data_IF_512991646090
#
_entry.id   IF_512991646090
#
_cell.length_a   1.000
_cell.length_b   1.000
_cell.length_c   1.000
_cell.angle_alpha   90.00
_cell.angle_beta   90.00
_cell.angle_gamma   90.00
#
_symmetry.space_group_name_H-M   'P 1'
#
loop_
_entity.id
_entity.type
_entity.pdbx_description
1 polymer ?
#
# COMPACT_ATOMS: atom_id res chain seq x y z
N UNK A 1 -35.35 -2.94 -2.81
CA UNK A 1 -35.20 -2.37 -1.22
C UNK A 1 -35.57 -3.25 -0.11
N UNK A 2 -35.60 -3.25 0.80
CA UNK A 2 -36.25 -4.09 1.59
C UNK A 2 -37.22 -3.17 2.70
N UNK A 3 -38.74 -3.64 3.13
CA UNK A 3 -39.91 -3.05 3.13
C UNK A 3 -39.61 -2.12 4.91
N UNK A 4 -38.64 -2.84 5.46
CA UNK A 4 -38.97 -2.29 6.72
C UNK A 4 -37.48 -0.48 6.56
N UNK A 5 -36.96 -0.64 5.46
CA UNK A 5 -35.97 0.47 5.31
C UNK A 5 -36.58 1.50 4.91
N UNK A 6 -37.63 1.66 3.66
CA UNK A 6 -38.17 2.55 3.36
C UNK A 6 -39.08 2.88 4.08
N UNK A 7 -39.80 2.88 5.30
CA UNK A 7 -40.62 2.68 6.17
C UNK A 7 -39.55 3.88 6.96
N UNK A 8 -38.45 3.13 7.50
CA UNK A 8 -37.28 3.92 8.45
C UNK A 8 -37.25 5.21 7.84
N UNK A 9 -36.75 4.89 7.05
CA UNK A 9 -36.39 6.49 5.78
C UNK A 9 -38.30 7.48 5.93
N UNK A 10 -38.93 6.90 5.59
CA UNK A 10 -40.27 8.04 5.53
C UNK A 10 -40.78 8.00 7.02
N UNK A 11 -39.86 7.49 8.14
CA UNK A 11 -40.02 7.96 9.54
C UNK A 11 -39.31 9.10 9.29
N UNK A 12 -38.13 9.02 9.21
CA UNK A 12 -37.23 9.93 8.92
C UNK A 12 -37.46 11.61 8.19
N UNK A 13 -38.65 11.43 7.39
CA UNK A 13 -39.43 12.34 6.48
C UNK A 13 -38.19 12.92 5.61
N UNK A 14 -37.54 11.85 5.19
CA UNK A 14 -36.71 12.56 3.73
C UNK A 14 -37.27 12.33 2.45
N UNK A 15 -37.57 13.87 1.97
CA UNK A 15 -37.86 14.41 0.77
C UNK A 15 -37.79 13.45 -0.21
N UNK A 16 -36.17 13.31 -0.67
CA UNK A 16 -36.15 12.65 -1.70
C UNK A 16 -35.26 11.11 -0.88
N UNK A 17 -35.50 10.01 -1.53
CA UNK A 17 -34.97 8.67 -1.45
C UNK A 17 -33.94 7.59 -2.42
N UNK A 18 -32.97 7.64 -2.54
CA UNK A 18 -32.14 6.92 -3.71
C UNK A 18 -31.91 5.74 -2.90
N UNK A 19 -32.25 4.79 -4.03
CA UNK A 19 -32.06 3.15 -3.86
C UNK A 19 -31.09 2.54 -4.92
N UNK A 20 -30.31 2.15 -4.35
CA UNK A 20 -29.48 1.42 -5.43
C UNK A 20 -29.00 -0.03 -5.07
N UNK A 21 -28.75 -1.27 -6.03
CA UNK A 21 -28.63 -2.83 -5.91
C UNK A 21 -27.48 -2.63 -7.06
N UNK A 22 -26.18 -2.90 -6.25
CA UNK A 22 -25.05 -3.03 -7.48
C UNK A 22 -23.70 -3.65 -6.37
N UNK A 23 -23.47 -4.62 -7.30
CA UNK A 23 -22.71 -5.17 -7.02
C UNK A 23 -21.46 -4.56 -6.12
N UNK A 24 -20.58 -5.13 -5.15
CA UNK A 24 -19.56 -4.16 -4.15
C UNK A 24 -18.10 -4.51 -4.76
N UNK A 25 -18.08 -5.39 -6.54
CA UNK A 25 -16.85 -5.27 -7.19
C UNK A 25 -16.94 -3.93 -7.98
N UNK A 26 -18.44 -3.30 -8.22
CA UNK A 26 -18.25 -1.98 -8.87
C UNK A 26 -18.04 -0.90 -8.20
N UNK A 27 -16.90 -0.12 -8.65
CA UNK A 27 -16.94 1.36 -8.09
C UNK A 27 -17.95 2.17 -7.74
N UNK A 28 -18.26 2.55 -9.11
CA UNK A 28 -19.15 3.56 -9.49
C UNK A 28 -20.74 3.33 -8.72
N UNK A 29 -21.06 4.75 -8.55
CA UNK A 29 -22.49 4.38 -7.66
C UNK A 29 -23.42 5.41 -8.26
N UNK A 30 -23.73 5.53 -9.06
CA UNK A 30 -24.81 5.94 -9.54
C UNK A 30 -25.89 7.11 -8.40
N UNK A 31 -26.25 6.14 -8.46
CA UNK A 31 -27.75 6.65 -7.27
C UNK A 31 -27.13 7.92 -5.87
N UNK A 32 -25.97 6.90 -5.31
CA UNK A 32 -25.45 7.76 -4.60
C UNK A 32 -24.91 8.79 -4.75
N UNK A 33 -23.91 9.08 -6.06
CA UNK A 33 -23.81 9.99 -6.72
C UNK A 33 -24.37 11.47 -7.31
N UNK A 34 -26.38 10.89 -7.18
CA UNK A 34 -27.03 11.65 -7.59
C UNK A 34 -27.90 12.50 -5.92
N UNK A 35 -27.73 11.48 -4.92
CA UNK A 35 -28.02 12.15 -3.93
C UNK A 35 -27.42 13.23 -3.42
N UNK A 36 -25.93 12.62 -3.06
CA UNK A 36 -24.62 13.38 -2.95
C UNK A 36 -25.14 15.39 -4.07
N UNK A 37 -25.17 15.03 -5.10
CA UNK A 37 -25.48 16.12 -6.22
C UNK A 37 -26.68 16.83 -5.43
N UNK A 38 -27.84 16.65 -4.96
CA UNK A 38 -28.58 17.10 -4.98
C UNK A 38 -28.91 17.30 -3.18
N UNK A 39 -28.14 17.09 -2.41
CA UNK A 39 -27.73 17.45 -1.34
C UNK A 39 -27.08 18.80 -1.23
N UNK A 40 -25.58 18.98 -2.22
CA UNK A 40 -25.16 20.03 -2.44
C UNK A 40 -25.97 21.31 -3.01
N UNK A 41 -26.94 21.00 -4.01
CA UNK A 41 -27.94 21.69 -5.23
C UNK A 41 -28.96 22.17 -3.71
N UNK A 42 -29.10 21.51 -2.76
CA UNK A 42 -30.22 22.27 -1.53
C UNK A 42 -29.44 23.19 -0.48
N UNK A 43 -27.97 22.64 -0.39
CA UNK A 43 -27.09 23.78 0.18
C UNK A 43 -26.77 25.04 -0.53
N UNK A 44 -26.03 25.20 -1.83
CA UNK A 44 -25.84 25.71 -2.64
C UNK A 44 -27.29 26.52 -2.72
N UNK A 45 -28.27 26.49 -3.08
CA UNK A 45 -30.06 27.35 -3.08
C UNK A 45 -30.08 28.40 -1.65
N UNK A 46 -30.03 27.41 -0.67
CA UNK A 46 -30.18 27.71 0.82
C UNK A 46 -29.42 27.19 2.16
N UNK A 47 -28.14 28.24 1.76
CA UNK A 47 -26.98 28.05 2.62
C UNK A 47 -27.80 27.96 3.85
N UNK A 48 -28.20 29.21 4.72
CA UNK A 48 -28.61 29.59 5.92
C UNK A 48 -29.62 28.22 6.53
N UNK A 49 -30.02 27.30 5.46
CA UNK A 49 -30.80 26.13 5.80
C UNK A 49 -30.05 24.50 6.27
N UNK A 50 -30.30 23.68 7.29
CA UNK A 50 -29.73 22.69 7.30
C UNK A 50 -29.98 21.72 6.65
N UNK A 51 -29.13 20.95 5.43
CA UNK A 51 -29.03 19.58 4.73
C UNK A 51 -29.23 18.38 5.56
N UNK A 52 -29.94 17.45 5.38
CA UNK A 52 -29.66 16.66 6.27
C UNK A 52 -29.64 15.30 5.05
N UNK A 53 -28.31 14.34 5.10
CA UNK A 53 -27.79 13.28 4.53
C UNK A 53 -28.57 11.89 5.20
N UNK A 54 -29.24 11.44 5.26
CA UNK A 54 -30.05 10.54 6.17
C UNK A 54 -29.82 9.26 4.91
N UNK A 55 -28.76 8.20 6.27
CA UNK A 55 -28.74 7.03 5.95
C UNK A 55 -28.97 5.74 6.97
N UNK A 56 -29.54 4.46 6.49
CA UNK A 56 -30.33 3.47 7.12
C UNK A 56 -28.70 3.03 8.16
N UNK A 57 -27.60 2.84 7.19
CA UNK A 57 -26.64 2.54 8.38
C UNK A 57 -25.86 3.17 7.64
N UNK A 58 -23.96 2.96 8.41
CA UNK A 58 -23.09 3.40 8.09
C UNK A 58 -22.45 2.79 6.30
N UNK A 59 -22.84 1.48 6.68
CA UNK A 59 -22.70 0.32 5.27
C UNK A 59 -23.29 0.81 4.33
N UNK A 60 -23.95 1.73 4.19
CA UNK A 60 -24.80 1.94 3.24
C UNK A 60 -24.34 3.28 2.45
N UNK A 61 -23.06 3.76 3.04
CA UNK A 61 -22.63 4.98 2.92
C UNK A 61 -21.52 4.48 1.70
N UNK A 62 -20.53 3.46 2.38
CA UNK A 62 -19.35 3.10 1.74
C UNK A 62 -19.09 2.03 1.49
N UNK A 63 -18.20 0.66 0.80
CA UNK A 63 -18.05 -0.47 1.31
C UNK A 63 -16.36 -0.96 1.99
N UNK A 64 -15.69 0.35 2.06
CA UNK A 64 -14.99 0.11 2.70
C UNK A 64 -14.30 1.57 3.58
N UNK A 65 -13.36 1.95 4.35
CA UNK A 65 -12.90 2.87 4.96
C UNK A 65 -12.50 4.39 4.06
N UNK A 66 -11.66 4.03 3.57
CA UNK A 66 -11.38 5.00 2.52
C UNK A 66 -12.44 5.56 1.57
N UNK A 67 -13.36 4.93 1.25
CA UNK A 67 -14.91 5.61 0.53
C UNK A 67 -15.63 6.45 1.74
N UNK A 68 -15.44 5.74 2.80
CA UNK A 68 -16.37 6.30 4.09
C UNK A 68 -15.70 7.68 4.17
N UNK A 69 -14.70 7.61 4.54
CA UNK A 69 -13.40 9.40 4.46
C UNK A 69 -13.85 10.11 3.70
N UNK A 70 -14.00 9.31 2.16
CA UNK A 70 -14.45 10.62 0.87
C UNK A 70 -15.29 10.79 1.36
N UNK A 71 -16.15 10.79 1.56
CA UNK A 71 -17.77 10.82 1.23
C UNK A 71 -17.79 11.88 2.69
N UNK A 72 -17.42 11.24 3.83
CA UNK A 72 -17.41 12.07 5.17
C UNK A 72 -16.90 13.48 4.99
N UNK A 73 -15.97 13.64 4.24
CA UNK A 73 -15.02 14.95 3.84
C UNK A 73 -16.12 15.63 2.87
N UNK A 74 -16.40 15.01 1.55
CA UNK A 74 -17.01 15.81 0.94
C UNK A 74 -18.54 16.34 1.78
N UNK A 75 -19.39 15.75 2.55
CA UNK A 75 -20.25 16.35 3.22
C UNK A 75 -19.71 17.09 4.26
N UNK A 76 -18.46 17.31 5.06
CA UNK A 76 -18.18 18.12 5.58
C UNK A 76 -17.62 19.48 4.83
N UNK A 77 -17.27 19.64 4.14
CA UNK A 77 -16.59 20.74 3.20
C UNK A 77 -18.37 20.87 2.30
N UNK A 78 -19.02 20.17 2.03
CA UNK A 78 -20.74 21.13 1.84
C UNK A 78 -21.59 21.48 3.16
N UNK A 79 -21.03 21.31 4.24
CA UNK A 79 -21.50 21.70 5.61
C UNK A 79 -22.62 21.01 5.57
N UNK A 80 -23.00 19.39 4.78
CA UNK A 80 -24.21 18.98 5.15
C UNK A 80 -24.20 18.26 6.21
N UNK A 81 -25.42 17.54 6.94
CA UNK A 81 -25.73 16.83 8.16
C UNK A 81 -25.51 15.43 7.88
N UNK A 82 -24.91 14.51 8.19
CA UNK A 82 -25.33 13.43 8.41
C UNK A 82 -26.20 12.46 9.52
N UNK A 83 -27.20 11.66 8.85
CA UNK A 83 -28.07 11.37 9.84
C UNK A 83 -28.01 9.92 9.62
N UNK A 84 -27.47 8.75 10.60
CA UNK A 84 -27.38 7.44 10.87
C UNK A 84 -28.35 6.86 11.69
N UNK A 85 -29.29 6.30 11.00
CA UNK A 85 -30.80 5.86 11.45
C UNK A 85 -30.71 4.44 12.29
N UNK A 86 -29.92 3.94 12.14
CA UNK A 86 -29.58 2.49 12.96
C UNK A 86 -27.87 2.48 13.09
N UNK A 87 -27.47 1.40 14.35
CA UNK A 87 -26.46 0.79 14.64
C UNK A 87 -25.46 1.50 15.41
N UNK A 88 -24.64 1.27 16.06
CA UNK A 88 -23.66 2.01 16.78
C UNK A 88 -23.65 3.51 17.17
N UNK A 89 -23.48 4.18 16.07
CA UNK A 89 -23.34 5.27 15.59
C UNK A 89 -24.95 6.09 15.47
N UNK A 90 -25.48 5.74 16.02
CA UNK A 90 -27.13 6.80 15.43
C UNK A 90 -27.25 7.51 15.72
N UNK A 91 -27.39 8.47 15.08
CA UNK A 91 -27.57 10.28 15.31
C UNK A 91 -27.49 11.12 14.01
N UNK A 92 -27.33 12.18 14.61
CA UNK A 92 -27.25 13.14 13.44
C UNK A 92 -26.04 13.90 13.98
N UNK A 93 -25.08 13.59 12.28
CA UNK A 93 -23.78 14.59 12.95
C UNK A 93 -23.46 16.01 12.21
N UNK A 94 -24.02 16.73 12.87
CA UNK A 94 -23.09 18.12 12.02
C UNK A 94 -22.24 18.81 12.23
N UNK A 95 -21.29 19.28 10.89
CA UNK A 95 -20.06 19.39 10.43
C UNK A 95 -19.58 20.49 11.55
N UNK A 96 -20.47 21.35 11.57
CA UNK A 96 -19.88 22.83 11.93
C UNK A 96 -20.14 22.74 13.43
N UNK A 97 -21.14 21.64 14.12
CA UNK A 97 -21.43 21.74 15.80
C UNK A 97 -20.72 20.74 16.39
N UNK A 98 -21.56 20.01 16.99
CA UNK A 98 -20.98 18.76 18.11
C UNK A 98 -20.40 17.64 17.34
N UNK A 99 -21.11 17.55 15.77
CA UNK A 99 -20.74 16.32 14.84
C UNK A 99 -19.50 16.25 14.66
N UNK A 100 -18.84 17.95 14.26
CA UNK A 100 -17.68 18.07 14.04
C UNK A 100 -16.74 16.93 13.84
N UNK A 101 -16.66 16.29 15.46
CA UNK A 101 -15.93 15.35 16.10
C UNK A 101 -15.91 13.91 14.99
N UNK A 102 -17.00 13.53 15.10
CA UNK A 102 -17.42 12.38 13.98
C UNK A 102 -16.86 12.47 12.55
N UNK A 103 -17.00 13.83 12.37
CA UNK A 103 -16.22 13.59 10.80
C UNK A 103 -14.35 13.90 10.73
N UNK A 104 -13.83 14.37 12.11
CA UNK A 104 -12.49 14.33 12.68
C UNK A 104 -12.31 12.40 12.56
N UNK A 105 -12.82 12.09 13.06
CA UNK A 105 -12.49 10.40 14.16
C UNK A 105 -12.75 10.04 12.65
N UNK A 106 -13.64 10.23 11.60
CA UNK A 106 -13.68 9.19 10.60
C UNK A 106 -12.65 9.65 9.54
N UNK A 107 -12.08 10.49 9.07
CA UNK A 107 -10.87 11.02 8.97
C UNK A 107 -9.54 10.76 9.37
N UNK A 108 -9.50 10.41 10.34
CA UNK A 108 -8.40 9.62 10.99
C UNK A 108 -8.30 8.21 10.80
N UNK A 109 -9.94 7.77 11.07
CA UNK A 109 -9.72 6.29 10.83
C UNK A 109 -9.09 5.73 9.84
N UNK A 110 -9.63 6.10 8.27
CA UNK A 110 -8.49 5.33 7.53
C UNK A 110 -7.16 5.36 7.33
N UNK A 111 -6.56 6.56 7.99
CA UNK A 111 -4.93 5.96 8.22
C UNK A 111 -4.40 5.37 8.87
N UNK A 112 -5.33 5.29 9.84
CA UNK A 112 -5.09 4.30 11.03
C UNK A 112 -5.54 2.37 10.38
N UNK A 113 -6.49 2.51 9.34
CA UNK A 113 -6.83 0.77 8.68
C UNK A 113 -6.11 0.74 7.82
N UNK A 114 -5.12 1.78 7.12
CA UNK A 114 -4.20 1.58 5.80
C UNK A 114 -2.98 0.97 6.66
N UNK A 115 -2.83 1.43 7.71
CA UNK A 115 -1.68 1.37 8.57
C UNK A 115 -1.88 0.10 9.08
N UNK A 116 -2.96 -0.25 9.67
CA UNK A 116 -2.98 -1.97 10.40
C UNK A 116 -3.10 -2.72 8.63
N UNK A 117 -3.38 -2.39 7.51
CA UNK A 117 -3.38 -3.56 6.81
C UNK A 117 -2.02 -4.01 6.37
N UNK A 118 -1.02 -2.79 6.27
CA UNK A 118 0.29 -2.43 5.75
C UNK A 118 0.77 -3.57 6.79
N UNK A 119 0.86 -3.51 8.15
CA UNK A 119 1.28 -3.99 8.94
C UNK A 119 0.66 -5.81 9.18
N UNK A 120 0.09 -5.88 8.88
CA UNK A 120 -0.50 -7.44 9.31
C UNK A 120 -0.40 -7.98 7.81
N UNK A 121 0.02 -6.99 6.61
CA UNK A 121 0.52 -7.99 5.62
C UNK A 121 1.71 -8.08 5.58
N UNK A 122 2.84 -7.56 6.46
CA UNK A 122 4.19 -7.09 6.59
C UNK A 122 3.98 -8.56 7.19
N UNK A 123 3.49 -8.99 8.89
CA UNK A 123 3.53 -9.86 9.34
C UNK A 123 3.13 -11.18 8.84
N UNK A 124 2.23 -10.80 8.25
CA UNK A 124 2.37 -12.11 6.86
C UNK A 124 3.16 -12.50 6.13
N UNK A 125 3.77 -11.90 5.55
CA UNK A 125 4.99 -11.96 4.48
C UNK A 125 6.39 -12.27 5.50
N UNK A 126 6.52 -11.94 6.89
CA UNK A 126 7.81 -12.53 7.32
C UNK A 126 7.75 -14.01 8.00
N UNK A 127 6.14 -14.33 8.27
CA UNK A 127 5.87 -15.63 8.73
C UNK A 127 5.51 -16.59 7.36
N UNK A 128 5.27 -16.08 5.99
CA UNK A 128 5.22 -16.68 4.94
C UNK A 128 7.21 -17.12 4.79
N UNK A 129 7.63 -16.15 4.68
CA UNK A 129 9.57 -16.33 4.66
C UNK A 129 9.63 -17.16 5.53
N UNK A 130 9.41 -17.10 6.70
CA UNK A 130 9.98 -18.36 7.80
C UNK A 130 9.62 -20.00 7.47
N UNK A 131 8.78 -20.11 6.35
CA UNK A 131 8.38 -20.90 5.85
C UNK A 131 8.76 -21.37 4.35
N UNK A 132 9.99 -20.52 4.08
CA UNK A 132 10.41 -20.67 2.58
C UNK A 132 9.72 -19.62 1.69
N UNK A 133 8.18 -19.55 1.82
CA UNK A 133 8.11 -18.44 1.34
C UNK A 133 8.17 -17.05 0.80
N UNK A 134 9.16 -16.40 0.42
CA UNK A 134 9.69 -15.48 0.00
C UNK A 134 8.83 -14.45 -0.81
N UNK A 135 8.11 -14.57 -1.81
CA UNK A 135 7.19 -14.40 -2.52
C UNK A 135 8.49 -13.24 -3.25
N UNK A 136 7.72 -12.49 -4.18
CA UNK A 136 8.76 -12.49 -5.55
C UNK A 136 8.32 -12.84 -6.76
N UNK A 137 9.28 -12.16 -7.95
CA UNK A 137 9.39 -12.68 -9.68
C UNK A 137 10.03 -13.94 -9.06
N UNK A 138 9.93 -15.10 -9.85
CA UNK A 138 10.34 -16.38 -9.97
C UNK A 138 12.01 -16.28 -10.75
N UNK A 139 13.04 -16.95 -10.11
CA UNK A 139 13.95 -16.84 -10.59
C UNK A 139 13.74 -17.26 -11.96
N UNK A 140 14.87 -16.50 -12.97
CA UNK A 140 14.77 -17.06 -14.59
C UNK A 140 15.82 -17.83 -15.01
N UNK A 141 16.87 -18.07 -13.92
CA UNK A 141 18.21 -19.10 -14.09
C UNK A 141 17.46 -20.39 -13.05
N UNK A 142 17.73 -21.13 -13.14
CA UNK A 142 17.56 -21.91 -12.29
C UNK A 142 19.34 -22.89 -12.30
N UNK A 143 18.82 -23.47 -11.19
CA UNK A 143 20.57 -24.52 -10.36
C UNK A 143 21.22 -25.10 -11.75
N UNK A 144 19.86 -25.77 -12.51
CA UNK A 144 20.94 -26.66 -13.35
C UNK A 144 21.36 -25.74 -14.93
N UNK A 145 20.26 -24.44 -15.00
CA UNK A 145 20.74 -23.86 -16.05
C UNK A 145 22.01 -23.37 -16.26
N UNK A 146 22.09 -22.70 -14.09
CA UNK A 146 23.47 -22.20 -14.05
C UNK A 146 24.49 -22.93 -14.01
N UNK A 147 24.55 -24.07 -13.65
CA UNK A 147 25.71 -25.69 -13.77
C UNK A 147 26.12 -25.89 -15.12
N UNK A 148 24.93 -25.57 -15.94
CA UNK A 148 25.33 -26.07 -17.40
C UNK A 148 26.04 -24.47 -17.83
N UNK A 149 25.80 -23.44 -17.81
CA UNK A 149 26.23 -22.31 -18.05
C UNK A 149 27.89 -21.65 -17.64
N UNK A 150 28.22 -22.53 -15.91
CA UNK A 150 29.52 -22.47 -15.88
C UNK A 150 30.55 -23.60 -16.74
N UNK A 151 30.08 -24.42 -16.76
CA UNK A 151 30.79 -26.08 -17.23
C UNK A 151 31.01 -25.35 -18.86
N UNK A 152 29.78 -24.78 -19.75
CA UNK A 152 30.03 -23.94 -20.82
C UNK A 152 30.93 -22.50 -21.08
N UNK A 153 30.76 -22.06 -20.13
CA UNK A 153 31.47 -21.15 -20.33
C UNK A 153 33.23 -21.31 -19.89
N UNK A 154 33.48 -22.70 -18.75
CA UNK A 154 34.85 -22.67 -18.31
C UNK A 154 35.30 -23.70 -19.98
N UNK A 155 34.81 -24.16 -20.76
CA UNK A 155 35.07 -24.26 -22.03
C UNK A 155 35.36 -23.47 -23.07
N UNK A 156 35.00 -22.73 -22.84
CA UNK A 156 34.99 -20.74 -23.66
C UNK A 156 34.44 -20.66 -24.69
N UNK A 157 32.90 -21.48 -24.25
CA UNK A 157 31.59 -21.02 -25.29
C UNK A 157 31.40 -19.60 -25.23
N UNK A 158 30.60 -19.09 -25.72
CA UNK A 158 30.15 -17.37 -25.96
C UNK A 158 29.21 -17.60 -25.14
N UNK A 159 28.76 -16.44 -24.17
CA UNK A 159 27.62 -16.25 -23.09
C UNK A 159 26.60 -16.59 -24.45
N UNK A 160 26.46 -15.30 -25.18
CA UNK A 160 25.04 -15.40 -26.22
C UNK A 160 24.63 -16.76 -26.51
N UNK A 161 25.68 -17.93 -27.07
CA UNK A 161 25.36 -19.06 -27.21
C UNK A 161 24.69 -20.00 -26.64
N UNK A 162 25.46 -19.87 -25.33
CA UNK A 162 24.92 -21.02 -24.09
C UNK A 162 23.55 -19.93 -23.49
N UNK A 163 23.38 -19.23 -23.76
CA UNK A 163 21.76 -18.26 -23.22
C UNK A 163 20.68 -19.15 -24.30
N UNK A 164 21.14 -18.66 -25.45
CA UNK A 164 20.43 -19.72 -26.63
C UNK A 164 19.78 -21.11 -26.15
N UNK A 165 20.85 -21.87 -25.70
CA UNK A 165 20.68 -23.08 -25.57
C UNK A 165 19.58 -23.76 -24.42
N UNK A 166 19.85 -22.41 -23.42
CA UNK A 166 19.12 -22.62 -22.19
C UNK A 166 17.28 -21.72 -22.54
N UNK A 167 16.57 -22.56 -21.54
CA UNK A 167 15.19 -22.18 -21.28
C UNK A 167 14.68 -22.16 -20.23
N UNK A 168 13.94 -20.48 -19.89
CA UNK A 168 13.13 -21.03 -18.95
C UNK A 168 11.83 -21.51 -18.67
N UNK A 169 12.13 -22.18 -17.46
CA UNK A 169 11.14 -23.23 -16.82
C UNK A 169 9.83 -22.52 -16.36
N UNK A 170 9.85 -21.32 -15.80
CA UNK A 170 8.37 -20.93 -14.73
C UNK A 170 8.36 -19.41 -15.24
N UNK A 171 7.04 -18.89 -15.05
CA UNK A 171 6.52 -17.91 -14.96
C UNK A 171 6.53 -17.27 -16.46
N UNK A 172 5.69 -16.21 -16.75
CA UNK A 172 5.30 -15.61 -18.21
C UNK A 172 6.25 -15.68 -19.31
N UNK A 173 7.53 -16.14 -18.72
CA UNK A 173 8.45 -16.46 -20.28
C UNK A 173 8.80 -17.81 -19.85
N UNK A 174 8.10 -18.43 -19.76
CA UNK A 174 8.67 -20.11 -19.46
C UNK A 174 8.62 -20.46 -21.34
N UNK A 175 9.09 -21.39 -21.51
CA UNK A 175 9.57 -21.58 -22.65
C UNK A 175 10.48 -20.99 -23.69
N UNK A 176 10.85 -19.56 -23.38
CA UNK A 176 12.05 -18.89 -24.01
C UNK A 176 12.82 -18.84 -23.65
N UNK A 177 14.60 -18.70 -24.39
CA UNK A 177 15.89 -18.36 -23.36
C UNK A 177 15.76 -16.97 -22.92
N UNK A 178 16.74 -17.43 -21.67
CA UNK A 178 16.80 -15.89 -20.98
C UNK A 178 17.53 -15.06 -21.81
N UNK A 179 17.45 -13.99 -21.28
CA UNK A 179 18.23 -12.85 -21.93
C UNK A 179 19.98 -13.10 -21.45
N UNK A 180 20.67 -12.20 -22.29
CA UNK A 180 21.89 -12.56 -22.27
C UNK A 180 22.21 -11.89 -21.18
N UNK A 181 21.79 -10.74 -20.55
CA UNK A 181 22.17 -10.03 -19.78
C UNK A 181 21.47 -10.84 -18.18
N UNK A 182 20.10 -10.97 -18.10
CA UNK A 182 20.17 -12.50 -17.18
C UNK A 182 20.88 -13.48 -16.72
N UNK A 183 21.82 -14.50 -17.73
CA UNK A 183 22.56 -14.88 -17.47
C UNK A 183 24.08 -14.30 -17.07
N UNK A 184 24.47 -13.54 -17.45
CA UNK A 184 25.56 -12.66 -17.28
C UNK A 184 25.18 -12.35 -15.63
N UNK A 185 24.06 -11.75 -15.17
CA UNK A 185 23.70 -11.40 -13.60
C UNK A 185 24.28 -13.07 -13.05
N UNK A 186 23.50 -14.08 -13.65
CA UNK A 186 23.57 -15.22 -12.76
C UNK A 186 24.97 -15.82 -12.38
N UNK A 187 25.71 -15.63 -13.42
CA UNK A 187 27.02 -16.17 -13.64
C UNK A 187 28.05 -15.04 -12.66
N UNK A 188 27.58 -13.71 -12.78
CA UNK A 188 28.69 -12.94 -11.59
C UNK A 188 27.98 -12.97 -10.30
N UNK A 189 26.37 -13.25 -9.86
CA UNK A 189 26.47 -13.90 -8.84
C UNK A 189 26.87 -15.38 -8.54
N UNK A 190 27.46 -15.97 -8.88
CA UNK A 190 27.87 -17.24 -8.90
C UNK A 190 29.21 -17.53 -8.78
N UNK A 191 30.03 -16.47 -9.23
CA UNK A 191 31.32 -15.88 -8.96
C UNK A 191 31.49 -15.48 -8.03
N UNK A 192 30.67 -14.60 -7.85
CA UNK A 192 30.71 -13.57 -6.05
C UNK A 192 30.80 -14.31 -5.26
N UNK A 193 29.81 -15.70 -5.57
CA UNK A 193 29.73 -16.37 -4.12
C UNK A 193 30.77 -17.33 -3.88
N UNK A 194 31.43 -17.64 -4.73
CA UNK A 194 32.95 -18.67 -4.47
C UNK A 194 33.96 -17.72 -4.15
N UNK A 195 33.58 -16.05 -4.10
CA UNK A 195 34.71 -15.74 -3.38
C UNK A 195 34.62 -14.90 -2.42
N UNK A 196 34.79 -15.39 -1.27
CA UNK A 196 34.58 -15.23 -0.07
C UNK A 196 35.31 -13.91 0.63
N UNK A 197 35.13 -12.63 0.31
CA UNK A 197 35.57 -11.62 0.18
C UNK A 197 35.01 -10.65 1.39
N UNK A 198 34.03 -11.27 2.30
CA UNK A 198 33.72 -10.58 3.54
C UNK A 198 32.29 -9.55 2.69
N UNK A 199 32.70 -9.28 1.88
CA UNK A 199 31.44 -7.89 1.29
C UNK A 199 30.38 -8.18 0.65
N UNK A 200 28.65 -7.59 1.20
CA UNK A 200 27.46 -8.22 0.96
C UNK A 200 27.77 -7.61 -0.55
N UNK A 201 27.15 -9.13 -1.52
CA UNK A 201 26.79 -8.58 -2.83
C UNK A 201 25.57 -7.99 -3.63
N UNK A 202 24.64 -7.29 -1.97
CA UNK A 202 23.76 -6.01 -2.74
C UNK A 202 24.18 -5.24 -1.39
N UNK A 203 24.67 -3.29 -1.93
CA UNK A 203 23.85 -3.11 -0.65
C UNK A 203 23.30 -3.17 0.19
N UNK A 204 23.22 -3.10 1.43
CA UNK A 204 21.84 -3.45 2.37
C UNK A 204 21.53 -2.20 2.27
N UNK A 205 19.58 -2.22 1.87
CA UNK A 205 19.13 -1.47 1.98
C UNK A 205 19.10 -0.34 2.75
N UNK A 206 19.79 0.66 2.82
CA UNK A 206 19.56 2.03 3.92
C UNK A 206 18.59 2.25 4.50
N UNK A 207 18.60 1.78 5.73
CA UNK A 207 17.12 1.80 6.67
C UNK A 207 17.31 3.66 6.63
N UNK A 208 16.02 4.31 6.33
CA UNK A 208 15.81 5.41 6.26
C UNK A 208 15.68 5.65 7.84
N UNK A 209 16.97 5.82 8.60
CA UNK A 209 17.15 5.94 10.13
C UNK A 209 16.66 7.46 10.63
N UNK A 210 16.32 7.88 11.88
CA UNK A 210 15.82 9.08 12.43
C UNK A 210 17.07 9.27 12.85
N UNK A 211 17.68 10.83 13.66
CA UNK A 211 18.45 10.75 14.24
C UNK A 211 18.67 10.24 15.63
N UNK A 212 17.16 9.80 16.01
CA UNK A 212 17.03 9.01 17.99
C UNK A 212 17.56 7.77 17.06
N UNK A 213 17.25 7.10 16.12
CA UNK A 213 17.86 5.75 16.41
C UNK A 213 19.13 5.09 16.86
N UNK A 214 19.28 3.60 17.44
CA UNK A 214 20.20 3.61 18.61
C UNK A 214 21.02 2.77 17.06
N UNK A 215 22.42 3.04 17.20
CA UNK A 215 23.62 2.30 16.20
C UNK A 215 23.67 0.66 16.50
N UNK A 216 24.09 0.11 15.07
CA UNK A 216 24.57 -1.27 15.13
C UNK A 216 25.42 -1.24 15.78
N UNK A 217 26.10 -2.46 16.50
CA UNK A 217 27.63 -2.39 16.70
C UNK A 217 28.66 -2.48 15.31
N UNK A 218 28.25 -2.60 13.98
CA UNK A 218 29.18 -2.77 13.26
C UNK A 218 29.35 -0.82 13.22
N UNK A 219 28.48 -0.32 13.43
CA UNK A 219 28.56 1.55 12.97
C UNK A 219 29.18 2.10 14.47
N UNK A 220 29.07 1.79 15.79
CA UNK A 220 29.77 1.87 16.61
C UNK A 220 31.29 1.49 16.51
N UNK A 221 31.88 0.23 15.66
CA UNK A 221 33.28 0.17 15.68
C UNK A 221 33.49 0.67 14.86
N UNK A 222 33.09 1.36 13.28
CA UNK A 222 33.41 1.82 12.40
C UNK A 222 33.69 3.40 13.33
N UNK A 223 32.64 4.25 13.54
CA UNK A 223 33.27 4.97 14.62
C UNK A 223 33.71 5.63 15.21
N UNK A 224 34.13 4.49 16.21
CA UNK A 224 35.59 4.13 17.27
C UNK A 224 36.60 4.46 16.17
N UNK A 225 36.69 3.65 15.33
CA UNK A 225 37.85 3.63 14.04
C UNK A 225 37.95 4.84 13.40
N UNK A 226 37.24 5.15 13.15
CA UNK A 226 37.81 6.76 12.64
C UNK A 226 37.65 7.74 13.20
N UNK A 227 37.38 7.51 14.93
CA UNK A 227 37.74 8.28 15.87
C UNK A 227 39.37 8.44 16.39
N UNK A 228 40.00 7.20 16.55
CA UNK A 228 41.09 6.79 16.22
C UNK A 228 41.87 6.89 15.48
N UNK A 229 41.43 7.92 14.48
CA UNK A 229 42.16 7.70 13.49
C UNK A 229 43.14 8.96 13.64
N UNK A 230 44.22 9.31 13.50
CA UNK A 230 45.36 10.67 13.98
C UNK A 230 44.85 11.38 12.74
N UNK A 231 44.05 12.64 13.06
CA UNK A 231 44.07 13.55 12.53
C UNK A 231 45.31 14.23 11.97
N UNK A 232 45.61 13.63 10.61
CA UNK A 232 47.08 14.79 9.85
C UNK A 232 46.30 16.07 9.67
N UNK A 233 46.29 17.35 11.08
CA UNK A 233 45.95 18.99 10.47
C UNK A 233 47.39 19.15 9.65
N UNK A 234 47.18 19.31 8.52
CA UNK A 234 48.15 20.35 7.68
C UNK A 234 47.50 21.44 7.95
N UNK A 235 48.70 22.06 8.85
CA UNK A 235 48.73 23.51 9.10
C UNK A 235 49.72 23.68 8.07
N UNK A 236 49.34 24.68 6.86
CA UNK A 236 50.14 25.72 6.66
C UNK A 236 48.94 26.03 5.64
N UNK A 237 48.61 27.91 5.68
CA UNK A 237 48.99 28.92 4.73
C UNK A 237 48.36 29.97 5.82
N UNK A 238 49.42 30.82 5.51
CA UNK A 238 49.64 32.35 6.22
C UNK A 238 49.98 32.90 4.79
#
# INVERSE_FOLDING_TARGET
MRPHWLEALRRAECHKVFSEQISTRVKARPELEKALALAHQFKEAAPETPVIFTAHELKRLAHNAAELMTLSAELQAGGIQLELLTGPLTGIYDPNGMGAMFFAVLAVTGQIERNYIREKTLEGQVIAASKGNYGGRPKVIDDDMLTFAVAHKDKGVPVPEIAKKLTIKVGKNAGKSPSVASLYRALAEAEAATVDDGLPLRPKPARIRRPEDPLTPEEIDLRERLQAQPHTNTETRS
#
